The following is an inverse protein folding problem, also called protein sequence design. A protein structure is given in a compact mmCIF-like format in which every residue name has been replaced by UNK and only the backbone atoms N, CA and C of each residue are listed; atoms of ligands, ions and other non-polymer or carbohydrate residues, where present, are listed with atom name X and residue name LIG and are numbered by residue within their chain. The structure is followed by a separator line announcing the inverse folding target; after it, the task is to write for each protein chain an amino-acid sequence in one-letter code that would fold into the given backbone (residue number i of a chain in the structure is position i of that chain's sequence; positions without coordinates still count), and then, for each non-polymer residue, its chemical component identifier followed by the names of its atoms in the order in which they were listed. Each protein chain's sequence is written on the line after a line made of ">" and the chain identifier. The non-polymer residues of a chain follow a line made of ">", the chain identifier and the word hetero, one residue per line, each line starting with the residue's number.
data_IF_403918005411
#
_entry.id   IF_403918005411
#
_cell.length_a   1.000
_cell.length_b   1.000
_cell.length_c   1.000
_cell.angle_alpha   90.00
_cell.angle_beta   90.00
_cell.angle_gamma   90.00
#
_symmetry.space_group_name_H-M   'P 1'
#
loop_
_entity.id
_entity.type
_entity.pdbx_description
1 polymer ?
#
# COMPACT_ATOMS: atom_id res chain seq x y z
N UNK A 1 -6.96 78.69 -31.79
CA UNK A 1 -7.26 78.20 -30.44
C UNK A 1 -6.61 76.60 -31.13
N UNK A 2 -5.24 76.39 -30.71
CA UNK A 2 -4.80 75.07 -30.81
C UNK A 2 -5.23 74.47 -29.37
N UNK A 3 -5.83 73.12 -29.48
CA UNK A 3 -6.25 72.21 -28.51
C UNK A 3 -5.00 71.16 -28.28
N UNK A 4 -3.63 71.27 -27.04
CA UNK A 4 -3.07 70.44 -27.01
C UNK A 4 -3.96 68.85 -26.58
N UNK A 5 -3.79 67.89 -26.85
CA UNK A 5 -4.15 66.71 -25.79
C UNK A 5 -2.88 66.22 -25.51
N UNK A 6 -3.05 66.13 -24.57
CA UNK A 6 -1.94 65.81 -23.37
C UNK A 6 -1.92 64.53 -23.55
N UNK A 7 -1.07 63.44 -23.94
CA UNK A 7 -1.59 61.85 -24.39
C UNK A 7 -1.01 61.44 -22.57
N UNK A 8 -2.09 61.43 -22.09
CA UNK A 8 -2.65 60.53 -20.86
C UNK A 8 -3.13 59.44 -21.34
N UNK A 9 -3.22 58.40 -22.02
CA UNK A 9 -3.76 57.15 -22.50
C UNK A 9 -2.49 56.09 -22.71
N UNK A 10 -1.53 56.34 -22.73
CA UNK A 10 -0.76 55.37 -23.47
C UNK A 10 0.02 54.79 -22.08
N UNK A 11 0.36 55.42 -20.52
CA UNK A 11 0.85 54.60 -19.77
C UNK A 11 0.05 53.40 -18.76
N UNK A 12 -1.46 53.92 -18.60
CA UNK A 12 -2.26 52.77 -18.34
C UNK A 12 -2.29 51.63 -18.87
N UNK A 13 -2.10 51.22 -20.11
CA UNK A 13 -1.40 50.21 -21.03
C UNK A 13 -0.81 49.25 -20.95
N UNK A 14 0.10 49.88 -20.42
CA UNK A 14 1.58 49.21 -20.60
C UNK A 14 1.60 48.62 -18.63
N UNK A 15 1.06 49.52 -17.82
CA UNK A 15 0.70 49.19 -16.40
C UNK A 15 -0.43 47.35 -16.71
N UNK A 16 -1.06 48.02 -16.99
CA UNK A 16 -2.07 47.00 -17.24
C UNK A 16 -1.50 45.96 -18.13
N UNK A 17 -0.97 45.56 -19.00
CA UNK A 17 0.13 44.66 -19.81
C UNK A 17 1.08 44.34 -18.83
N UNK A 18 1.83 44.67 -17.54
CA UNK A 18 2.93 44.75 -16.99
C UNK A 18 2.15 43.39 -16.09
N UNK A 19 0.72 44.20 -15.76
CA UNK A 19 0.43 43.31 -14.51
C UNK A 19 -0.30 42.04 -14.55
N UNK A 20 -0.53 41.96 -16.17
CA UNK A 20 -0.63 40.78 -16.76
C UNK A 20 0.01 39.57 -17.44
N UNK A 21 0.80 39.97 -16.74
CA UNK A 21 2.42 39.49 -17.50
C UNK A 21 2.99 38.71 -16.03
N UNK A 22 2.97 39.91 -15.01
CA UNK A 22 3.40 39.06 -13.95
C UNK A 22 2.29 38.38 -13.27
N UNK A 23 1.36 38.16 -13.20
CA UNK A 23 -0.03 36.79 -12.82
C UNK A 23 0.25 35.89 -14.01
N UNK A 24 0.32 35.69 -14.85
CA UNK A 24 0.79 34.93 -15.75
C UNK A 24 2.22 34.45 -15.48
N UNK A 25 2.92 34.90 -15.22
CA UNK A 25 4.36 34.20 -14.54
C UNK A 25 4.15 33.52 -13.39
N UNK A 26 3.57 34.25 -12.43
CA UNK A 26 3.12 33.45 -10.88
C UNK A 26 2.05 32.34 -10.55
N UNK A 27 1.51 32.37 -11.83
CA UNK A 27 0.11 31.28 -12.14
C UNK A 27 1.12 29.61 -12.31
N UNK A 28 1.96 30.22 -13.54
CA UNK A 28 2.94 29.03 -13.92
C UNK A 28 3.78 28.85 -13.10
N UNK A 29 4.80 29.68 -12.47
CA UNK A 29 5.49 28.49 -11.03
C UNK A 29 5.11 28.44 -10.06
N UNK A 30 3.75 28.56 -9.68
CA UNK A 30 2.81 28.17 -8.34
C UNK A 30 2.61 26.63 -9.10
N UNK A 31 2.49 26.76 -10.39
CA UNK A 31 1.89 25.00 -11.18
C UNK A 31 3.17 24.11 -11.11
N UNK A 32 4.24 24.87 -11.25
CA UNK A 32 5.38 23.83 -11.74
C UNK A 32 5.79 23.10 -10.17
N UNK A 33 5.87 23.87 -9.34
CA UNK A 33 6.36 23.73 -7.67
C UNK A 33 5.61 23.09 -7.00
N UNK A 34 4.52 22.80 -7.04
CA UNK A 34 3.17 21.63 -6.61
C UNK A 34 3.51 20.88 -7.11
N UNK A 35 3.60 21.07 -8.61
CA UNK A 35 3.56 19.91 -9.58
C UNK A 35 4.96 18.79 -9.00
N UNK A 36 6.25 19.71 -8.98
CA UNK A 36 7.20 19.20 -8.99
C UNK A 36 7.34 18.05 -7.32
N UNK A 37 7.21 18.86 -6.56
CA UNK A 37 6.81 18.43 -4.73
C UNK A 37 6.25 17.70 -5.05
N UNK A 38 4.72 17.41 -5.65
CA UNK A 38 4.28 15.92 -5.64
C UNK A 38 4.37 14.73 -6.33
N UNK A 39 5.23 15.18 -7.30
CA UNK A 39 5.83 14.25 -7.88
C UNK A 39 6.97 13.66 -7.47
N UNK A 40 8.02 14.03 -6.50
CA UNK A 40 8.88 13.76 -5.54
C UNK A 40 8.29 13.06 -4.38
N UNK A 41 7.20 13.41 -4.19
CA UNK A 41 6.83 12.55 -2.73
C UNK A 41 6.35 11.37 -2.76
N UNK A 42 5.68 11.11 -4.40
CA UNK A 42 4.81 10.05 -5.22
C UNK A 42 5.96 9.03 -5.14
N UNK A 43 7.10 9.30 -5.55
CA UNK A 43 8.47 8.57 -6.20
C UNK A 43 9.29 8.34 -4.55
N UNK A 44 8.86 8.87 -3.95
CA UNK A 44 9.98 8.66 -2.91
C UNK A 44 8.67 7.68 -1.63
N UNK A 45 7.73 7.73 -1.61
CA UNK A 45 6.63 6.72 -1.09
C UNK A 45 6.66 5.79 -1.74
N UNK A 46 6.56 5.44 -3.51
CA UNK A 46 6.31 4.14 -4.35
C UNK A 46 7.83 3.48 -3.87
N UNK A 47 8.98 4.40 -3.22
CA UNK A 47 10.15 3.38 -3.46
C UNK A 47 10.39 3.13 -2.10
N UNK A 48 9.69 3.48 -0.93
CA UNK A 48 9.70 2.93 -0.01
C UNK A 48 8.71 1.51 0.51
N UNK A 49 7.68 1.81 -0.33
CA UNK A 49 6.44 0.45 -0.09
C UNK A 49 7.30 -0.63 -1.16
N UNK A 50 7.68 -0.02 -2.20
CA UNK A 50 8.42 -1.22 -2.95
C UNK A 50 9.37 -1.84 -2.07
N UNK A 51 10.28 -1.20 -1.69
CA UNK A 51 11.29 -1.82 -0.86
C UNK A 51 10.47 -2.50 0.23
N UNK A 52 9.42 -2.66 0.97
CA UNK A 52 8.57 -3.17 1.66
C UNK A 52 7.93 -3.91 1.22
N UNK A 53 7.38 -4.05 0.69
CA UNK A 53 6.79 -5.15 -0.65
C UNK A 53 8.06 -6.30 -0.34
N UNK A 54 9.53 -5.95 -0.54
CA UNK A 54 10.59 -6.96 -1.26
C UNK A 54 10.66 -7.56 0.33
N UNK A 55 11.07 -6.86 1.35
CA UNK A 55 11.42 -7.47 2.57
C UNK A 55 10.19 -8.78 3.26
N UNK A 56 9.12 -8.19 3.29
CA UNK A 56 7.87 -8.82 3.92
C UNK A 56 8.11 -9.97 3.04
N UNK A 57 7.93 -10.29 1.52
CA UNK A 57 7.96 -10.82 0.12
C UNK A 57 8.95 -12.04 0.66
N UNK A 58 10.50 -11.69 0.98
CA UNK A 58 11.28 -12.41 1.48
C UNK A 58 11.24 -13.30 2.62
N UNK A 59 10.84 -12.22 3.80
CA UNK A 59 10.63 -13.14 4.87
C UNK A 59 9.66 -14.25 5.02
N UNK A 60 8.91 -14.15 3.79
CA UNK A 60 7.79 -14.96 3.60
C UNK A 60 8.13 -16.20 3.03
N UNK A 61 8.78 -16.08 1.80
CA UNK A 61 9.59 -16.93 1.27
C UNK A 61 10.54 -17.70 1.78
N UNK A 62 11.10 -16.65 2.24
CA UNK A 62 11.86 -18.05 3.21
C UNK A 62 11.69 -18.89 4.66
N UNK A 63 10.44 -18.23 5.18
CA UNK A 63 9.91 -19.37 5.84
C UNK A 63 8.99 -20.51 5.32
N UNK A 64 8.44 -20.19 4.15
CA UNK A 64 7.61 -21.37 3.15
C UNK A 64 8.95 -22.26 2.81
N UNK A 65 10.48 -21.96 2.49
CA UNK A 65 11.24 -22.52 2.26
C UNK A 65 11.78 -23.84 3.15
N UNK A 66 11.77 -22.80 4.42
CA UNK A 66 12.35 -23.72 5.64
C UNK A 66 11.69 -24.49 6.17
N UNK A 67 10.00 -24.09 6.03
CA UNK A 67 9.18 -25.25 6.30
C UNK A 67 8.13 -25.74 5.36
N UNK A 68 8.52 -26.42 4.71
CA UNK A 68 7.50 -27.05 3.48
C UNK A 68 6.60 -27.60 3.58
N UNK A 69 6.37 -28.56 4.86
CA UNK A 69 5.57 -29.37 5.11
C UNK A 69 4.22 -28.19 5.48
N UNK A 70 4.67 -26.88 6.11
CA UNK A 70 3.58 -25.98 7.13
C UNK A 70 3.38 -26.64 8.17
N UNK A 71 1.87 -26.49 8.89
CA UNK A 71 1.59 -27.25 10.30
C UNK A 71 0.61 -28.21 9.92
N UNK A 72 0.63 -29.17 10.25
CA UNK A 72 -0.04 -31.12 9.53
C UNK A 72 -1.22 -30.64 10.59
N UNK A 73 -1.94 -29.94 11.82
CA UNK A 73 -3.15 -29.80 12.79
C UNK A 73 -4.13 -28.63 12.34
N UNK A 74 -3.71 -27.82 10.52
CA UNK A 74 -4.41 -26.85 10.21
C UNK A 74 -5.78 -27.20 9.47
N UNK A 75 -6.14 -28.82 9.70
CA UNK A 75 -7.30 -29.30 9.25
C UNK A 75 -8.36 -28.32 9.98
N UNK A 76 -9.40 -27.48 9.23
CA UNK A 76 -10.03 -26.87 9.86
C UNK A 76 -10.38 -24.92 9.45
N UNK A 77 -8.97 -24.34 9.28
CA UNK A 77 -8.84 -23.09 9.20
C UNK A 77 -9.19 -23.15 7.65
N UNK A 78 -10.00 -21.76 7.69
CA UNK A 78 -10.42 -21.09 6.16
C UNK A 78 -9.69 -21.28 5.38
N UNK A 79 -10.21 -22.54 4.18
CA UNK A 79 -8.51 -22.77 3.15
C UNK A 79 -7.74 -22.17 3.11
N UNK A 80 -7.02 -21.91 4.51
CA UNK A 80 -5.60 -21.76 4.69
C UNK A 80 -4.31 -22.52 2.98
N UNK A 81 -3.50 -21.18 2.20
CA UNK A 81 -2.65 -21.70 1.54
C UNK A 81 -1.66 -22.26 2.24
N UNK A 82 -1.30 -23.39 2.79
CA UNK A 82 -0.04 -24.09 2.65
C UNK A 82 0.88 -23.88 1.52
N UNK A 83 2.22 -23.71 2.03
CA UNK A 83 2.83 -23.54 3.43
C UNK A 83 2.74 -22.07 4.05
N UNK A 84 2.36 -21.07 3.16
CA UNK A 84 1.83 -19.63 3.58
C UNK A 84 1.97 -19.51 4.99
N UNK A 85 2.21 -18.52 5.82
CA UNK A 85 1.73 -18.06 7.62
C UNK A 85 0.42 -17.79 7.36
N UNK A 86 -0.07 -18.43 8.52
CA UNK A 86 -1.62 -18.15 9.12
C UNK A 86 -1.17 -16.92 9.50
N UNK A 87 -3.10 -16.59 8.70
CA UNK A 87 -3.37 -14.85 9.73
C UNK A 87 -3.26 -14.95 11.39
N UNK A 88 -2.46 -13.66 11.28
CA UNK A 88 -2.33 -13.79 13.05
C UNK A 88 -3.55 -13.87 14.15
N UNK A 89 -4.82 -13.62 13.25
CA UNK A 89 -5.99 -13.76 13.82
C UNK A 89 -7.22 -14.30 13.92
N UNK A 90 -6.40 -15.58 13.22
CA UNK A 90 -6.47 -17.52 12.62
C UNK A 90 -7.12 -17.24 14.44
N UNK A 91 -8.36 -18.68 14.76
CA UNK A 91 -8.44 -19.36 15.99
C UNK A 91 -7.87 -20.25 16.07
N UNK A 92 -6.74 -20.39 15.01
CA UNK A 92 -5.87 -21.69 15.38
C UNK A 92 -5.44 -21.56 16.51
N UNK A 93 -4.55 -20.58 16.87
CA UNK A 93 -3.31 -20.48 18.02
C UNK A 93 -4.34 -20.30 19.31
N UNK A 94 -3.74 -21.38 20.36
CA UNK A 94 -4.44 -21.53 21.53
C UNK A 94 -2.96 -20.98 22.55
N UNK A 95 -3.38 -20.48 23.53
CA UNK A 95 -2.28 -20.67 24.70
C UNK A 95 -0.95 -19.99 24.20
N UNK A 96 -0.76 -18.85 23.38
CA UNK A 96 0.12 -18.71 22.62
C UNK A 96 0.46 -17.34 22.26
N UNK A 97 1.39 -16.62 21.88
CA UNK A 97 1.86 -14.88 21.72
C UNK A 97 0.57 -14.36 20.56
N UNK A 98 0.12 -15.55 19.62
CA UNK A 98 -0.41 -14.86 19.10
C UNK A 98 -1.97 -15.39 18.98
N UNK A 99 -2.25 -16.04 20.16
CA UNK A 99 -3.24 -16.15 20.49
C UNK A 99 -4.22 -15.61 21.16
N UNK A 100 -5.78 -15.32 20.97
CA UNK A 100 -6.41 -14.12 21.22
C UNK A 100 -6.09 -12.44 20.39
N UNK A 101 -5.45 -12.34 19.11
CA UNK A 101 -5.34 -11.19 17.99
C UNK A 101 -6.17 -11.11 17.59
N UNK A 102 -6.68 -10.10 17.33
CA UNK A 102 -7.91 -9.33 17.14
C UNK A 102 -7.41 -8.82 15.39
N UNK A 103 -6.54 -8.39 14.68
CA UNK A 103 -6.01 -8.08 14.03
C UNK A 103 -4.83 -8.35 13.03
N UNK A 104 -4.53 -8.40 11.99
CA UNK A 104 -4.23 -9.20 10.72
C UNK A 104 -2.63 -8.62 10.54
N UNK A 105 -2.68 -7.99 11.11
CA UNK A 105 -1.10 -7.54 11.08
C UNK A 105 0.41 -7.94 10.49
N UNK A 106 1.17 -7.92 9.47
CA UNK A 106 2.24 -8.27 8.81
C UNK A 106 3.04 -8.56 9.93
N UNK A 107 3.60 -7.87 11.03
CA UNK A 107 4.52 -7.89 12.11
C UNK A 107 3.95 -9.23 13.14
N UNK A 108 2.99 -9.59 13.17
CA UNK A 108 2.58 -10.48 13.77
C UNK A 108 2.35 -12.10 13.04
N UNK A 109 2.68 -12.04 12.00
CA UNK A 109 3.16 -13.51 10.97
C UNK A 109 3.87 -14.40 11.76
N UNK A 110 3.53 -15.64 11.38
CA UNK A 110 4.44 -16.61 11.98
C UNK A 110 4.31 -17.54 11.08
N UNK A 111 5.53 -18.57 10.97
CA UNK A 111 5.81 -19.31 10.27
C UNK A 111 5.43 -20.87 10.68
N UNK A 112 4.00 -21.40 10.25
CA UNK A 112 3.71 -22.66 10.33
C UNK A 112 4.54 -24.06 9.86
N UNK A 113 4.90 -24.69 11.31
CA UNK A 113 5.90 -25.75 11.56
C UNK A 113 6.98 -25.01 12.37
N UNK A 114 7.24 -23.56 12.46
CA UNK A 114 8.55 -23.32 13.71
C UNK A 114 7.87 -23.18 14.90
N UNK A 115 8.40 -24.09 16.40
CA UNK A 115 9.32 -24.39 16.00
C UNK A 115 9.21 -26.28 16.21
N UNK A 116 7.75 -26.02 15.44
CA UNK A 116 7.56 -27.70 15.20
C UNK A 116 6.08 -27.64 14.31
N UNK A 117 5.46 -28.80 14.28
CA UNK A 117 4.05 -28.64 13.90
C UNK A 117 3.14 -29.01 14.90
N UNK A 118 3.26 -27.68 16.12
CA UNK A 118 2.53 -27.63 17.13
C UNK A 118 1.55 -26.32 17.08
N UNK A 119 0.46 -25.71 17.39
CA UNK A 119 0.19 -24.62 17.40
C UNK A 119 0.89 -23.13 17.61
N UNK A 120 1.99 -23.43 18.21
CA UNK A 120 2.88 -22.48 18.75
C UNK A 120 3.99 -22.02 17.94
N UNK A 121 3.68 -21.31 16.73
CA UNK A 121 4.06 -20.29 15.63
C UNK A 121 5.41 -19.24 16.30
N UNK A 122 6.43 -19.25 15.61
CA UNK A 122 7.30 -18.27 15.99
C UNK A 122 6.93 -17.45 14.79
N UNK A 123 6.71 -15.79 15.55
CA UNK A 123 6.73 -14.33 14.40
C UNK A 123 8.05 -14.79 13.91
N UNK A 124 7.46 -14.22 12.41
CA UNK A 124 9.07 -13.89 11.59
C UNK A 124 9.41 -13.01 12.06
N UNK A 125 8.67 -11.91 12.37
CA UNK A 125 9.30 -10.10 13.10
C UNK A 125 9.38 -10.78 14.37
N UNK A 126 10.10 -9.88 15.02
CA UNK A 126 10.85 -9.60 15.93
C UNK A 126 11.53 -10.39 17.11
N UNK A 127 11.85 -11.06 16.49
CA UNK A 127 13.18 -12.28 16.98
C UNK A 127 14.59 -11.59 16.30
N UNK A 128 14.64 -12.24 15.20
CA UNK A 128 15.95 -11.69 14.09
C UNK A 128 16.00 -10.71 12.79
N UNK A 129 14.84 -11.10 12.89
CA UNK A 129 14.30 -9.91 11.81
C UNK A 129 13.29 -8.66 12.11
N UNK A 130 13.40 -7.36 11.93
CA UNK A 130 12.64 -6.28 12.59
C UNK A 130 12.19 -5.69 11.00
N UNK A 131 10.74 -5.92 10.85
CA UNK A 131 9.93 -5.30 10.07
C UNK A 131 10.14 -3.31 10.39
N UNK A 132 10.65 -2.60 9.26
CA UNK A 132 10.79 -1.30 9.36
C UNK A 132 8.99 -0.67 9.65
N UNK A 133 9.22 0.35 9.96
CA UNK A 133 7.80 1.27 10.27
C UNK A 133 7.38 1.51 8.70
N UNK A 134 5.76 1.25 9.01
CA UNK A 134 5.15 1.87 7.76
C UNK A 134 5.62 3.15 7.33
N UNK A 135 5.91 3.55 6.41
CA UNK A 135 5.44 5.07 5.70
C UNK A 135 4.69 6.17 6.51
N UNK A 136 5.10 7.09 7.18
CA UNK A 136 4.24 7.44 7.99
C UNK A 136 3.01 8.24 7.78
N UNK A 137 2.62 7.94 6.23
CA UNK A 137 1.12 8.99 5.68
C UNK A 137 0.61 7.53 5.46
N UNK A 138 1.09 6.51 5.70
CA UNK A 138 0.17 5.11 5.35
C UNK A 138 -0.31 4.26 7.23
N UNK A 139 -1.25 3.31 6.84
CA UNK A 139 -1.24 1.93 8.04
C UNK A 139 -0.33 1.07 8.19
N UNK A 140 -0.85 0.68 9.07
CA UNK A 140 0.13 -0.98 9.51
C UNK A 140 0.16 -1.93 7.96
N UNK A 141 1.04 -2.82 8.05
CA UNK A 141 0.87 -3.69 6.63
C UNK A 141 -0.07 -4.92 7.18
N UNK A 142 -1.05 -5.23 6.30
CA UNK A 142 -2.19 -6.49 6.61
C UNK A 142 -1.45 -7.68 5.98
N UNK A 143 -1.74 -8.50 6.61
CA UNK A 143 -1.83 -9.88 5.81
C UNK A 143 -3.08 -10.87 5.82
N UNK A 144 -3.06 -11.58 4.28
CA UNK A 144 -4.03 -12.10 4.11
C UNK A 144 -3.49 -13.46 3.68
N UNK A 145 -4.08 -15.00 4.50
CA UNK A 145 -4.07 -15.95 3.58
C UNK A 145 -5.25 -17.07 4.12
N UNK A 146 -6.14 -16.72 2.97
CA UNK A 146 -7.46 -17.23 2.87
C UNK A 146 -8.44 -17.25 1.93
N UNK A 147 -9.45 -18.00 1.73
CA UNK A 147 -10.49 -17.50 0.65
C UNK A 147 -11.75 -16.88 1.59
N UNK A 148 -12.01 -15.55 1.21
CA UNK A 148 -12.97 -14.52 1.17
C UNK A 148 -14.08 -14.22 0.23
N UNK A 149 -15.04 -13.52 1.05
CA UNK A 149 -16.12 -12.94 -0.51
C UNK A 149 -15.96 -11.68 -0.05
N UNK A 150 -15.74 -10.38 -0.60
CA UNK A 150 -16.22 -8.92 -0.08
C UNK A 150 -16.87 -8.33 -1.04
N UNK A 151 -18.56 -8.21 -1.00
CA UNK A 151 -19.56 -8.18 -1.88
C UNK A 151 -19.46 -9.23 -2.66
N UNK A 152 -19.12 -9.51 -4.60
CA UNK A 152 -19.46 -10.03 -4.99
C UNK A 152 -18.50 -11.10 -5.79
N UNK A 153 -17.07 -10.06 -5.21
CA UNK A 153 -15.92 -10.58 -5.33
C UNK A 153 -15.13 -11.55 -4.58
N UNK A 154 -14.45 -12.94 -4.86
CA UNK A 154 -14.02 -13.89 -4.20
C UNK A 154 -12.31 -13.40 -4.37
N UNK A 155 -11.89 -13.29 -2.81
CA UNK A 155 -10.64 -13.39 -3.40
C UNK A 155 -10.34 -14.38 -2.16
N UNK A 156 -9.08 -14.97 -2.90
CA UNK A 156 -8.54 -16.69 -2.50
C UNK A 156 -7.31 -16.35 -2.78
N UNK A 157 -6.13 -16.68 -2.22
CA UNK A 157 -5.10 -16.94 -2.15
C UNK A 157 -3.95 -16.40 -1.08
N UNK A 158 -2.61 -15.49 -1.34
CA UNK A 158 -2.27 -14.98 -0.21
C UNK A 158 -1.18 -13.44 -0.43
N UNK A 159 -1.92 -12.24 0.32
CA UNK A 159 -1.81 -11.09 0.01
C UNK A 159 -1.19 -10.32 1.05
N UNK A 160 -0.59 -9.54 0.65
CA UNK A 160 -0.32 -8.00 1.94
C UNK A 160 -0.95 -7.15 1.48
N UNK A 161 -1.59 -5.76 1.80
CA UNK A 161 -1.80 -4.76 1.70
C UNK A 161 -1.60 -3.68 2.88
N UNK A 162 -1.54 -2.53 1.98
CA UNK A 162 -1.56 -1.49 2.81
C UNK A 162 -2.17 0.17 2.51
N UNK A 163 -2.46 0.82 3.70
CA UNK A 163 -3.75 1.20 3.12
C UNK A 163 -3.76 3.12 3.87
N UNK A 164 -4.25 3.54 3.59
CA UNK A 164 -4.16 5.04 4.17
C UNK A 164 -5.54 5.90 4.04
N UNK A 165 -5.45 6.29 4.90
CA UNK A 165 -6.87 6.96 5.51
C UNK A 165 -6.35 8.76 4.71
N UNK A 166 -5.08 9.05 4.29
CA UNK A 166 -5.33 10.56 3.99
C UNK A 166 -5.52 10.32 2.88
N UNK A 167 -6.37 11.53 2.37
CA UNK A 167 -6.95 11.84 0.90
C UNK A 167 -6.16 12.95 0.26
N UNK A 168 -5.10 12.78 -0.12
CA UNK A 168 -3.95 13.16 -0.34
C UNK A 168 -3.23 12.72 -1.92
N UNK A 169 -3.23 13.59 -2.59
CA UNK A 169 -3.59 12.95 -4.18
C UNK A 169 -2.35 12.43 -4.39
N UNK A 170 -1.41 12.39 -3.93
CA UNK A 170 0.05 11.68 -3.97
C UNK A 170 0.23 10.48 -3.43
N UNK A 171 -0.50 10.34 -2.60
CA UNK A 171 -0.43 8.56 -2.23
C UNK A 171 -1.13 7.76 -3.30
N UNK A 172 -2.36 7.92 -3.83
CA UNK A 172 -2.92 7.37 -4.94
C UNK A 172 -1.77 7.06 -6.44
N UNK A 173 -1.21 8.49 -6.18
CA UNK A 173 0.25 8.71 -7.22
C UNK A 173 1.12 7.75 -7.30
N UNK A 174 1.54 7.33 -6.06
CA UNK A 174 2.77 6.98 -5.25
C UNK A 174 2.17 4.82 -5.80
N UNK A 175 0.99 4.55 -5.74
CA UNK A 175 0.61 3.73 -5.17
C UNK A 175 0.35 3.18 -6.79
N UNK A 176 -0.30 3.32 -7.80
CA UNK A 176 -0.15 3.43 -9.47
C UNK A 176 1.61 3.18 -9.66
N UNK A 177 2.32 4.43 -9.37
CA UNK A 177 3.91 3.99 -9.65
C UNK A 177 4.67 1.96 -9.12
N UNK A 178 3.95 2.36 -8.11
CA UNK A 178 4.46 0.83 -7.37
C UNK A 178 3.93 -0.16 -8.35
N UNK A 179 2.26 0.05 -8.78
CA UNK A 179 1.77 -1.09 -9.71
C UNK A 179 2.69 -1.06 -11.17
N UNK A 180 2.96 -0.17 -11.59
CA UNK A 180 3.70 -0.21 -12.89
C UNK A 180 5.17 -0.71 -12.48
N UNK A 181 5.52 -1.06 -11.53
CA UNK A 181 7.03 -1.54 -11.51
C UNK A 181 7.02 -3.27 -10.87
N UNK A 182 5.23 -3.53 -10.87
CA UNK A 182 5.60 -5.45 -10.55
C UNK A 182 4.57 -5.91 -12.39
N UNK A 183 4.88 -6.78 -12.01
CA UNK A 183 4.46 -7.57 -12.93
C UNK A 183 2.34 -8.07 -13.19
N UNK A 184 2.04 -7.83 -14.49
CA UNK A 184 0.41 -8.12 -14.73
C UNK A 184 -0.05 -8.30 -13.35
N UNK A 185 -0.89 -8.79 -12.61
CA UNK A 185 -1.95 -9.37 -11.40
C UNK A 185 -0.68 -9.64 -10.14
N UNK A 186 0.39 -8.81 -9.72
CA UNK A 186 1.53 -8.81 -8.48
C UNK A 186 0.34 -7.61 -7.90
N UNK A 187 0.15 -6.95 -8.04
CA UNK A 187 -0.29 -5.44 -7.61
C UNK A 187 -1.97 -5.57 -7.80
N UNK A 188 -2.35 -4.77 -7.22
CA UNK A 188 -4.07 -4.05 -7.41
C UNK A 188 -3.85 -2.74 -6.41
N UNK A 189 -4.51 -1.61 -7.44
CA UNK A 189 -4.79 -0.41 -6.22
C UNK A 189 -6.19 -0.34 -6.29
N UNK A 190 -6.56 -0.92 -5.13
CA UNK A 190 -8.03 -0.71 -4.63
C UNK A 190 -8.56 0.73 -4.65
N UNK A 191 -9.62 1.03 -5.63
CA UNK A 191 -10.24 2.21 -4.66
C UNK A 191 -11.74 1.86 -4.92
N UNK A 192 -12.22 1.51 -4.02
CA UNK A 192 -13.62 0.74 -3.78
C UNK A 192 -14.16 0.27 -2.57
N UNK A 193 -15.19 0.71 -2.64
CA UNK A 193 -16.08 0.25 -1.07
C UNK A 193 -16.70 -0.91 -1.17
N UNK A 194 -16.14 -2.12 -1.87
CA UNK A 194 -16.60 -3.32 -1.54
C UNK A 194 -15.27 -4.53 -1.79
N UNK A 195 -14.29 -3.43 -0.89
CA UNK A 195 -13.20 -4.67 -0.61
C UNK A 195 -12.65 -4.35 0.59
N UNK A 196 -12.14 -5.46 1.25
CA UNK A 196 -11.42 -5.41 2.76
C UNK A 196 -10.86 -4.01 2.87
N UNK A 197 -10.46 -3.51 1.50
CA UNK A 197 -9.57 -2.15 1.84
C UNK A 197 -10.43 -0.48 1.94
N UNK A 198 -12.41 -1.19 2.02
CA UNK A 198 -13.00 -0.17 1.94
C UNK A 198 -12.62 0.88 2.46
N UNK A 199 -13.05 2.15 2.18
CA UNK A 199 -12.87 3.28 2.64
C UNK A 199 -11.53 4.28 2.77
N UNK A 200 -10.79 3.82 2.41
CA UNK A 200 -9.46 4.13 2.56
C UNK A 200 -8.48 3.98 0.91
N UNK A 201 -7.14 4.72 0.65
CA UNK A 201 -6.52 4.53 -0.81
C UNK A 201 -5.94 3.27 -0.43
N UNK A 202 -5.93 1.93 -0.97
CA UNK A 202 -4.86 0.76 -0.60
C UNK A 202 -4.49 0.18 -2.06
N UNK A 203 -3.57 -0.29 -1.18
CA UNK A 203 -2.45 -1.44 -2.24
C UNK A 203 -2.25 -2.33 -2.21
N UNK A 204 -2.72 -3.17 -2.71
CA UNK A 204 -2.71 -5.01 -2.42
C UNK A 204 -1.64 -6.03 -3.37
N UNK A 205 -0.37 -6.08 -2.41
CA UNK A 205 0.40 -6.73 -3.33
C UNK A 205 -0.14 -8.94 -3.42
N UNK A 206 0.19 -9.51 -4.18
CA UNK A 206 -0.44 -10.75 -4.11
C UNK A 206 0.84 -11.40 -4.61
N UNK A 207 0.89 -12.39 -3.03
CA UNK A 207 2.42 -13.11 -2.93
C UNK A 207 1.59 -14.51 -3.50
N UNK A 208 0.73 -14.81 -3.88
CA UNK A 208 -0.05 -15.92 -4.53
C UNK A 208 -1.51 -15.60 -4.65
N UNK A 209 -1.82 -15.98 -6.23
CA UNK A 209 -3.58 -15.39 -6.75
C UNK A 209 -4.38 -16.67 -6.93
N UNK A 210 -5.24 -17.00 -6.59
CA UNK A 210 -5.67 -17.63 -7.25
C UNK A 210 -7.11 -17.11 -7.70
N UNK A 211 -7.81 -16.06 -6.69
CA UNK A 211 -9.04 -14.95 -7.31
C UNK A 211 -9.10 -14.01 -6.66
N UNK A 212 -9.36 -12.52 -7.14
CA UNK A 212 -10.04 -13.00 -8.38
C UNK A 212 -9.13 -13.06 -9.71
N UNK A 213 -9.33 -13.48 -10.87
CA UNK A 213 -8.56 -14.10 -11.98
C UNK A 213 -7.77 -12.95 -12.32
N UNK A 214 -6.05 -12.91 -13.25
CA UNK A 214 -5.96 -11.77 -13.86
C UNK A 214 -6.76 -11.39 -14.73
N UNK A 215 -6.68 -10.23 -14.54
CA UNK A 215 -7.55 -9.68 -16.18
C UNK A 215 -6.70 -9.72 -17.04
#
# INVERSE_FOLDING_TARGET
>A
MKQNFTEKGSALVYILIAIALMAALTTTFMKSDSQQSRSQNSFKLATEITSQINFIRTAIDECTLLYPAGADDLVGVAAIHSPYPVNPNASYFDGTSLDGLTTRLVKDIACPGNPGNTKEHVKIFGSTKNLPPPPSVLDEWVYYNANTTIGSTVFNGVYISIASSNTDPYIAEAFNKVDSQFSDCEVDVVDSTADDCSDTACLRYWIYRVAPACP
#
